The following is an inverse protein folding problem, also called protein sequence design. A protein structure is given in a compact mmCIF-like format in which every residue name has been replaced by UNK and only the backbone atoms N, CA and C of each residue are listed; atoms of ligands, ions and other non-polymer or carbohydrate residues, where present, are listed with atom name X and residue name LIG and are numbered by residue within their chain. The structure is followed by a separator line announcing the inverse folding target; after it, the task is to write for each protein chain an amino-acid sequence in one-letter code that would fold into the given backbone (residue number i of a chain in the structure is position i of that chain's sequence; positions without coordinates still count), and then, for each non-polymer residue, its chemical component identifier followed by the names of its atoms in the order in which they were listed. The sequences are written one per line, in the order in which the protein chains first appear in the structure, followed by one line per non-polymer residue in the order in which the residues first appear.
data_IF_801319981680
#
_entry.id   IF_801319981680
#
_cell.length_a   1.000
_cell.length_b   1.000
_cell.length_c   1.000
_cell.angle_alpha   90.00
_cell.angle_beta   90.00
_cell.angle_gamma   90.00
#
_symmetry.space_group_name_H-M   'P 1'
#
loop_
_entity.id
_entity.type
_entity.pdbx_description
1 polymer ?
#
# COMPACT_ATOMS: atom_id res chain seq x y z
N UNK A 1 23.83 2.54 -19.45
CA UNK A 1 24.72 2.85 -18.16
C UNK A 1 24.59 3.94 -17.56
N UNK A 2 24.89 5.65 -17.51
CA UNK A 2 24.60 6.71 -17.10
C UNK A 2 22.99 6.63 -17.04
N UNK A 3 21.58 6.90 -18.10
CA UNK A 3 20.36 6.72 -18.23
C UNK A 3 19.51 5.93 -17.29
N UNK A 4 20.59 4.88 -17.32
CA UNK A 4 19.68 3.90 -16.34
C UNK A 4 19.73 4.31 -15.09
N UNK A 5 20.91 4.48 -14.38
CA UNK A 5 21.22 5.07 -13.16
C UNK A 5 19.97 6.37 -13.05
N UNK A 6 20.35 7.40 -13.75
CA UNK A 6 19.26 8.36 -13.47
C UNK A 6 17.79 7.92 -13.24
N UNK A 7 17.37 6.95 -14.24
CA UNK A 7 15.75 6.55 -13.85
C UNK A 7 15.83 5.46 -12.35
N UNK A 8 16.87 5.25 -12.27
CA UNK A 8 17.00 4.40 -10.57
C UNK A 8 16.44 5.37 -9.83
N UNK A 9 17.36 6.38 -10.11
CA UNK A 9 17.34 7.86 -8.90
C UNK A 9 15.85 8.68 -8.95
N UNK A 10 15.12 8.19 -9.96
CA UNK A 10 14.22 9.04 -10.45
C UNK A 10 12.96 8.09 -9.62
N UNK A 11 13.11 6.88 -9.57
CA UNK A 11 12.27 5.71 -8.67
C UNK A 11 12.32 6.13 -7.39
N UNK A 12 13.57 5.98 -7.08
CA UNK A 12 13.80 6.36 -5.90
C UNK A 12 13.06 7.77 -5.15
N UNK A 13 13.23 8.87 -6.30
CA UNK A 13 13.32 10.21 -5.43
C UNK A 13 12.24 10.74 -5.55
N UNK A 14 10.73 10.04 -6.54
CA UNK A 14 9.51 10.11 -6.94
C UNK A 14 8.59 8.99 -6.82
N UNK A 15 7.72 9.46 -5.21
CA UNK A 15 7.22 8.72 -4.99
C UNK A 15 5.87 9.08 -5.50
N UNK A 16 4.57 8.06 -5.04
CA UNK A 16 3.10 9.02 -5.01
C UNK A 16 2.92 9.80 -4.22
N UNK A 17 2.67 10.83 -4.88
CA UNK A 17 1.98 12.18 -3.74
C UNK A 17 1.06 12.02 -2.63
N UNK A 18 1.89 12.69 -1.60
CA UNK A 18 1.19 12.41 -0.46
C UNK A 18 -0.51 12.58 -0.76
N UNK A 19 -0.70 13.52 -1.33
CA UNK A 19 -2.36 14.06 -1.90
C UNK A 19 -3.05 13.04 -1.92
N UNK A 20 -2.60 11.73 -3.25
CA UNK A 20 -3.30 11.32 -4.04
C UNK A 20 -3.85 9.83 -2.87
N UNK A 21 -2.72 9.72 -1.86
CA UNK A 21 -2.80 8.48 -0.84
C UNK A 21 -3.47 8.98 0.34
N UNK A 22 -3.69 10.17 0.82
CA UNK A 22 -4.33 10.86 1.42
C UNK A 22 -5.95 10.59 0.91
N UNK A 23 -5.93 11.09 -0.12
CA UNK A 23 -7.43 10.83 -0.74
C UNK A 23 -7.88 9.42 -1.15
N UNK A 24 -6.97 8.29 -1.05
CA UNK A 24 -7.67 6.88 -1.10
C UNK A 24 -7.86 7.02 0.53
N UNK A 25 -7.50 6.77 1.22
CA UNK A 25 -7.72 6.78 2.94
C UNK A 25 -8.57 7.19 3.00
N UNK A 26 -9.30 8.84 2.67
CA UNK A 26 -10.23 9.37 3.18
C UNK A 26 -10.91 8.33 2.28
N UNK A 27 -11.46 8.50 1.06
CA UNK A 27 -12.29 7.54 0.51
C UNK A 27 -12.30 6.63 1.17
N UNK A 28 -11.55 5.27 1.12
CA UNK A 28 -11.61 4.04 2.00
C UNK A 28 -12.62 4.42 3.44
N UNK A 29 -12.42 5.26 3.96
CA UNK A 29 -13.04 5.74 5.45
C UNK A 29 -14.56 6.03 5.22
N UNK A 30 -14.29 7.02 4.00
CA UNK A 30 -16.40 7.29 3.20
C UNK A 30 -16.76 6.35 2.78
N UNK A 31 -16.42 5.15 2.02
CA UNK A 31 -17.04 4.06 1.91
C UNK A 31 -17.91 3.62 2.37
N UNK A 32 -17.80 2.94 3.62
CA UNK A 32 -18.97 2.18 4.49
C UNK A 32 -19.92 3.15 4.51
N UNK A 33 -20.25 4.75 4.72
CA UNK A 33 -20.93 5.64 4.64
C UNK A 33 -21.84 5.06 3.48
N UNK A 34 -21.57 5.45 2.08
CA UNK A 34 -22.04 5.94 1.35
C UNK A 34 -22.83 4.32 0.65
N UNK A 35 -22.14 3.21 1.09
CA UNK A 35 -22.36 2.25 0.21
C UNK A 35 -22.97 1.13 1.12
N UNK A 36 -22.57 1.33 3.06
CA UNK A 36 -23.94 0.80 4.20
C UNK A 36 -25.17 0.60 3.78
N UNK A 37 -25.99 1.59 3.40
CA UNK A 37 -27.17 1.85 2.86
C UNK A 37 -27.69 0.56 1.63
N UNK A 38 -26.51 0.41 1.03
CA UNK A 38 -27.14 -0.36 -0.48
C UNK A 38 -26.72 -2.04 -0.13
N UNK A 39 -25.89 -2.29 0.48
CA UNK A 39 -25.47 -3.65 1.35
C UNK A 39 -26.83 -3.63 2.52
N UNK A 40 -27.11 -3.04 3.15
CA UNK A 40 -28.60 -3.34 3.96
C UNK A 40 -29.77 -3.62 3.29
N UNK A 41 -29.51 -3.02 2.20
CA UNK A 41 -31.26 -3.06 1.16
C UNK A 41 -30.79 -4.37 0.52
N UNK A 42 -29.53 -4.87 -0.03
CA UNK A 42 -29.25 -6.53 -0.37
C UNK A 42 -29.69 -7.48 0.58
N UNK A 43 -29.02 -6.80 2.40
CA UNK A 43 -29.23 -8.10 3.06
C UNK A 43 -31.19 -7.95 3.34
N UNK A 44 -32.16 -7.31 3.17
CA UNK A 44 -33.29 -7.30 3.36
C UNK A 44 -33.65 -8.21 1.94
N UNK A 45 -33.54 -7.61 1.08
CA UNK A 45 -33.86 -8.15 -0.19
C UNK A 45 -33.70 -9.09 -0.30
N UNK A 46 -32.88 -10.22 -0.22
CA UNK A 46 -31.97 -11.27 -0.61
C UNK A 46 -31.73 -12.09 0.54
N UNK A 47 -31.10 -12.04 1.13
CA UNK A 47 -30.34 -12.79 2.21
C UNK A 47 -29.43 -11.88 3.62
N UNK A 48 -29.26 -11.85 4.47
CA UNK A 48 -28.65 -11.10 5.57
C UNK A 48 -27.45 -11.75 5.49
N UNK A 49 -27.02 -12.93 5.98
CA UNK A 49 -25.58 -13.22 5.83
C UNK A 49 -25.17 -12.89 4.14
N UNK A 50 -25.95 -12.90 3.52
CA UNK A 50 -25.77 -12.63 1.76
C UNK A 50 -24.98 -11.19 1.57
N UNK A 51 -25.57 -10.58 2.06
CA UNK A 51 -25.51 -9.10 2.08
C UNK A 51 -24.46 -8.50 3.02
N UNK A 52 -24.02 -9.53 4.37
CA UNK A 52 -22.98 -9.16 5.09
C UNK A 52 -21.74 -9.87 4.56
N UNK A 53 -21.46 -10.60 4.11
CA UNK A 53 -20.35 -11.25 2.99
C UNK A 53 -20.08 -10.43 1.56
N UNK A 54 -20.96 -9.75 1.28
CA UNK A 54 -20.82 -9.16 0.39
C UNK A 54 -20.07 -7.28 0.37
N UNK A 55 -20.65 -6.85 1.91
CA UNK A 55 -20.18 -5.51 2.80
C UNK A 55 -18.62 -5.73 3.07
N UNK A 56 -18.53 -6.85 3.69
CA UNK A 56 -17.36 -7.83 4.19
C UNK A 56 -16.17 -7.49 2.99
N UNK A 57 -16.39 -8.72 1.90
CA UNK A 57 -15.68 -8.77 0.66
C UNK A 57 -15.30 -7.58 0.26
N UNK A 58 -17.09 -6.21 0.05
CA UNK A 58 -16.13 -4.88 -0.16
C UNK A 58 -15.53 -3.79 0.58
N UNK A 59 -15.14 -4.31 1.44
CA UNK A 59 -14.05 -3.89 2.68
C UNK A 59 -12.62 -3.95 2.37
N UNK A 60 -12.59 -5.64 2.55
CA UNK A 60 -11.32 -6.50 2.64
C UNK A 60 -10.63 -6.47 0.85
N UNK A 61 -10.92 -5.65 -0.03
CA UNK A 61 -10.37 -5.53 -0.78
C UNK A 61 -10.21 -4.58 -1.18
N UNK A 62 -10.47 -3.51 -1.59
CA UNK A 62 -10.18 -2.09 -1.69
C UNK A 62 -9.02 -1.64 -0.82
N UNK A 63 -9.05 -2.25 0.83
CA UNK A 63 -8.15 -2.02 1.84
C UNK A 63 -6.85 -2.93 1.72
N UNK A 64 -6.86 -3.83 1.24
CA UNK A 64 -5.96 -4.69 0.69
C UNK A 64 -5.13 -4.25 -0.27
N UNK A 65 -5.90 -3.76 -1.34
CA UNK A 65 -4.87 -2.89 -2.48
C UNK A 65 -4.50 -1.75 -2.50
N UNK A 66 -4.56 -0.68 -0.73
CA UNK A 66 -3.79 0.06 -0.84
C UNK A 66 -2.93 0.14 0.26
N UNK A 67 -2.88 -0.93 0.83
CA UNK A 67 -2.18 -1.63 1.51
C UNK A 67 -0.98 -1.87 0.73
N UNK A 68 -1.11 -2.91 0.01
CA UNK A 68 -0.29 -3.41 -1.06
C UNK A 68 0.40 -2.25 -1.94
N UNK A 69 -0.23 -0.88 -2.45
CA UNK A 69 0.17 -0.06 -3.15
C UNK A 69 1.47 1.15 -2.01
N UNK A 70 0.56 1.00 -0.99
CA UNK A 70 1.74 1.37 0.36
C UNK A 70 3.10 0.62 0.66
N UNK A 71 2.97 -0.44 0.21
CA UNK A 71 4.21 -1.46 0.43
C UNK A 71 5.23 -1.48 -0.84
N UNK A 72 4.52 -1.11 -1.83
CA UNK A 72 5.35 -1.12 -3.32
C UNK A 72 5.92 0.45 -3.69
N UNK A 73 5.48 1.77 -2.90
CA UNK A 73 5.94 3.09 -2.38
C UNK A 73 7.79 2.96 -2.41
N UNK A 74 8.55 2.32 -1.53
CA UNK A 74 9.78 2.53 -1.66
C UNK A 74 10.20 0.83 -1.69
N UNK A 75 10.89 0.43 -2.92
CA UNK A 75 11.10 -0.84 -3.28
C UNK A 75 12.55 -0.78 -2.23
N UNK A 76 13.35 -0.16 -1.92
CA UNK A 76 14.39 0.29 -1.62
C UNK A 76 14.68 0.56 -0.27
N UNK A 77 14.35 0.82 0.76
CA UNK A 77 13.79 0.86 1.92
C UNK A 77 14.84 -0.42 3.22
N UNK A 78 14.05 -1.66 2.11
CA UNK A 78 14.14 -3.04 2.94
C UNK A 78 13.91 -3.37 3.71
N UNK A 79 12.47 -2.64 4.31
CA UNK A 79 11.69 -2.71 5.34
C UNK A 79 10.26 -3.86 5.28
N UNK A 80 10.00 -4.00 3.82
CA UNK A 80 8.97 -4.23 3.26
C UNK A 80 9.23 -6.34 2.50
N UNK A 81 7.96 -6.50 2.71
CA UNK A 81 8.40 -8.14 2.50
C UNK A 81 8.98 -8.03 0.93
N UNK A 82 8.60 -7.25 -0.09
CA UNK A 82 8.44 -7.18 -1.68
C UNK A 82 9.94 -6.00 -1.67
N UNK A 83 10.52 -5.60 -1.39
CA UNK A 83 11.78 -5.02 -1.68
C UNK A 83 13.18 -5.60 -1.95
N UNK A 84 13.89 -4.48 -2.89
CA UNK A 84 14.62 -5.31 -3.59
C UNK A 84 15.96 -5.14 -3.03
N UNK A 85 16.22 -6.71 -2.62
CA UNK A 85 17.56 -7.54 -1.86
C UNK A 85 18.45 -6.37 -2.87
N UNK A 86 19.63 -5.78 -2.27
CA UNK A 86 20.80 -4.97 -2.57
C UNK A 86 21.88 -5.52 -2.09
N UNK A 87 22.27 -6.43 -2.63
CA UNK A 87 23.43 -7.09 -1.68
C UNK A 87 24.68 -5.78 -2.13
N UNK A 88 25.01 -4.80 -0.73
CA UNK A 88 26.54 -4.32 -0.75
C UNK A 88 27.70 -4.45 -0.82
N UNK A 89 28.78 -4.51 -1.72
CA UNK A 89 29.68 -5.18 -1.26
C UNK A 89 30.61 -5.09 -0.34
N UNK A 90 30.91 -5.63 0.69
CA UNK A 90 31.25 -5.40 2.18
C UNK A 90 32.21 -4.30 2.11
N UNK A 91 32.98 -3.46 1.34
CA UNK A 91 33.33 -2.21 1.00
C UNK A 91 32.60 -0.87 1.93
N UNK A 92 31.41 -0.92 1.46
CA UNK A 92 30.56 -0.56 1.13
C UNK A 92 29.51 0.39 2.80
N UNK A 93 29.73 -0.98 3.39
CA UNK A 93 28.83 -1.38 4.82
C UNK A 93 29.52 -0.19 6.32
N UNK A 94 28.52 0.19 6.54
CA UNK A 94 28.48 1.11 7.52
C UNK A 94 29.63 0.48 8.21
N UNK A 95 30.75 1.16 8.58
CA UNK A 95 31.90 0.42 9.75
C UNK A 95 30.65 0.99 11.36
N UNK A 96 30.48 -0.85 11.74
CA UNK A 96 29.70 -0.16 13.10
C UNK A 96 30.98 0.07 14.01
N UNK A 97 30.68 1.25 14.55
CA UNK A 97 32.06 1.93 15.58
C UNK A 97 31.48 1.34 16.88
N UNK A 98 31.16 0.35 17.48
CA UNK A 98 30.93 -0.28 18.59
C UNK A 98 32.61 0.54 19.59
N UNK A 99 31.79 1.92 19.97
CA UNK A 99 33.09 2.63 20.60
C UNK A 99 31.89 1.90 22.18
N UNK A 100 32.54 0.75 23.16
CA UNK A 100 32.48 0.27 24.37
C UNK A 100 32.48 1.46 24.90
#
# INVERSE_FOLDING_TARGET
MIVEFENIINIKNYRTPNSLRTYTKVFLNFFPIIFGPFFAHIAIKYNLIFGLILAVLYGIVPTSLDNIQEDLEDPFDGIRTDDISLDFPAMLEPSVTNDN
#
